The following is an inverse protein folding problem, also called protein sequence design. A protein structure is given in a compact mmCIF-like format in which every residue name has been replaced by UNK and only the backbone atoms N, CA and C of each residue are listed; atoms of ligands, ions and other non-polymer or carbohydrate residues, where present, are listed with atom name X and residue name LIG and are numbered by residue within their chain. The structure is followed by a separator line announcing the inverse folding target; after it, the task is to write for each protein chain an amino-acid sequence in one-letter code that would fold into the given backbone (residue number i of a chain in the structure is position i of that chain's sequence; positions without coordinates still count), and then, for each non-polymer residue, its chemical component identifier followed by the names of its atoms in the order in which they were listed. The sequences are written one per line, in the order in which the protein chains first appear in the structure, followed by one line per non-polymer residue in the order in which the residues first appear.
data_IF_701980881272
#
_entry.id   IF_701980881272
#
_cell.length_a   1.000
_cell.length_b   1.000
_cell.length_c   1.000
_cell.angle_alpha   90.00
_cell.angle_beta   90.00
_cell.angle_gamma   90.00
#
_symmetry.space_group_name_H-M   'P 1'
#
loop_
_entity.id
_entity.type
_entity.pdbx_description
1 polymer ?
#
# COMPACT_ATOMS: atom_id res chain seq x y z
N UNK A 1 -39.94 14.53 38.69
CA UNK A 1 -39.24 13.15 39.08
C UNK A 1 -38.32 13.74 37.44
N UNK A 2 -37.79 13.99 37.35
CA UNK A 2 -36.72 14.58 36.28
C UNK A 2 -35.94 12.78 36.28
N UNK A 3 -36.17 12.11 35.03
CA UNK A 3 -35.46 11.30 34.31
C UNK A 3 -34.35 11.48 33.70
N UNK A 4 -33.27 11.84 34.54
CA UNK A 4 -31.91 12.20 33.62
C UNK A 4 -31.50 10.78 32.37
N UNK A 5 -31.47 10.75 31.51
CA UNK A 5 -31.22 9.87 30.45
C UNK A 5 -29.61 9.39 30.51
N UNK A 6 -29.14 8.35 31.51
CA UNK A 6 -28.24 7.45 31.85
C UNK A 6 -27.76 6.78 30.70
N UNK A 7 -27.21 7.66 29.67
CA UNK A 7 -26.58 7.17 28.06
C UNK A 7 -25.47 6.28 28.84
N UNK A 8 -25.51 4.83 28.87
CA UNK A 8 -24.48 3.80 28.91
C UNK A 8 -23.16 4.23 28.56
N UNK A 9 -22.02 4.46 29.21
CA UNK A 9 -20.58 4.82 28.45
C UNK A 9 -20.33 3.62 27.81
N UNK A 10 -19.67 3.98 26.55
CA UNK A 10 -18.95 2.55 25.83
C UNK A 10 -18.00 1.59 27.03
N UNK A 11 -17.70 0.16 26.93
CA UNK A 11 -17.19 -0.28 27.46
C UNK A 11 -15.63 -0.44 27.31
N UNK A 12 -15.51 0.18 26.15
CA UNK A 12 -14.24 0.41 25.40
C UNK A 12 -13.53 1.89 25.54
N UNK A 13 -12.40 2.13 25.34
CA UNK A 13 -11.83 3.08 25.15
C UNK A 13 -11.52 3.24 23.34
N UNK A 14 -11.60 4.64 23.19
CA UNK A 14 -11.36 5.12 22.08
C UNK A 14 -9.48 5.40 21.71
N UNK A 15 -8.65 4.61 20.67
CA UNK A 15 -7.43 4.92 21.10
C UNK A 15 -7.08 6.11 20.49
N UNK A 16 -6.81 7.15 21.08
CA UNK A 16 -5.91 8.59 20.67
C UNK A 16 -4.61 8.54 20.62
N UNK A 17 -4.14 7.70 19.87
CA UNK A 17 -2.85 7.33 19.30
C UNK A 17 -2.30 8.71 18.92
N UNK A 18 -1.71 9.86 19.50
CA UNK A 18 -0.59 10.79 18.91
C UNK A 18 0.51 10.21 18.55
N UNK A 19 0.77 10.12 17.40
CA UNK A 19 2.01 9.81 17.11
C UNK A 19 3.39 10.66 16.92
N UNK A 20 4.15 10.51 17.39
CA UNK A 20 5.42 11.18 17.11
C UNK A 20 5.90 11.98 15.72
N UNK A 21 6.16 12.93 15.65
CA UNK A 21 6.61 14.08 14.54
C UNK A 21 7.45 13.07 13.56
N UNK A 22 8.55 12.40 14.22
CA UNK A 22 9.07 11.58 12.94
C UNK A 22 8.36 10.25 12.46
N UNK A 23 7.34 9.54 13.42
CA UNK A 23 6.81 8.85 12.69
C UNK A 23 5.69 9.65 11.09
N UNK A 24 5.18 10.13 11.77
CA UNK A 24 3.98 11.00 11.25
C UNK A 24 4.56 11.71 9.87
N UNK A 25 5.59 11.94 9.91
CA UNK A 25 6.90 12.69 8.56
C UNK A 25 6.75 11.76 7.85
N UNK A 26 7.59 10.10 8.49
CA UNK A 26 7.48 8.71 7.82
C UNK A 26 6.25 8.35 6.45
N UNK A 27 5.17 8.54 7.67
CA UNK A 27 4.15 8.22 6.98
C UNK A 27 3.30 8.89 5.76
N UNK A 28 3.52 9.87 5.89
CA UNK A 28 3.09 11.27 5.02
C UNK A 28 4.16 10.90 3.83
N UNK A 29 5.62 11.18 3.84
CA UNK A 29 6.22 10.46 2.57
C UNK A 29 6.43 9.68 2.04
N UNK A 30 5.63 8.56 2.36
CA UNK A 30 5.34 6.59 2.40
C UNK A 30 4.41 7.31 1.43
N UNK A 31 3.24 7.83 1.72
CA UNK A 31 1.60 8.08 1.09
C UNK A 31 2.18 9.16 0.02
N UNK A 32 3.44 10.07 0.32
CA UNK A 32 3.36 10.47 -1.02
C UNK A 32 3.92 9.77 -2.09
N UNK A 33 5.46 9.37 -1.59
CA UNK A 33 5.76 8.15 -2.40
C UNK A 33 5.05 7.22 -3.44
N UNK A 34 4.36 6.64 -2.74
CA UNK A 34 3.47 5.19 -3.42
C UNK A 34 2.48 5.95 -4.53
N UNK A 35 2.49 7.11 -4.37
CA UNK A 35 1.49 7.87 -5.82
C UNK A 35 2.67 7.35 -7.38
N UNK A 36 4.01 7.89 -7.08
CA UNK A 36 4.91 7.49 -7.98
C UNK A 36 4.47 6.34 -8.67
N UNK A 37 4.12 5.36 -7.96
CA UNK A 37 3.66 4.07 -8.62
C UNK A 37 2.99 4.15 -9.81
N UNK A 38 1.86 5.27 -9.97
CA UNK A 38 1.20 5.12 -11.36
C UNK A 38 1.71 6.77 -11.83
N UNK A 39 3.31 7.29 -11.32
CA UNK A 39 3.46 8.62 -12.32
C UNK A 39 2.33 9.63 -11.57
N UNK A 40 1.69 9.58 -10.63
CA UNK A 40 1.22 10.57 -9.67
C UNK A 40 2.13 11.36 -8.71
N UNK A 41 1.53 12.81 -8.77
CA UNK A 41 1.72 13.84 -7.42
C UNK A 41 0.81 14.30 -6.89
N UNK A 42 0.67 14.24 -5.60
CA UNK A 42 0.12 15.42 -4.67
C UNK A 42 -0.03 16.97 -5.16
N UNK A 43 -0.70 17.31 -5.26
CA UNK A 43 -0.81 19.28 -5.12
C UNK A 43 0.00 19.55 -4.23
N UNK A 44 0.65 20.62 -4.32
CA UNK A 44 1.04 21.53 -3.35
C UNK A 44 0.84 22.19 -2.03
N UNK A 45 -0.85 21.99 -2.04
CA UNK A 45 -2.03 22.34 -0.77
C UNK A 45 -1.93 21.22 0.22
N UNK A 46 -2.11 19.54 -0.66
CA UNK A 46 -2.05 18.94 -0.05
C UNK A 46 -0.62 18.44 0.68
N UNK A 47 0.46 19.01 0.16
CA UNK A 47 1.95 18.97 1.17
C UNK A 47 1.83 19.72 2.26
N UNK A 48 1.58 21.21 1.94
CA UNK A 48 1.16 22.11 2.56
C UNK A 48 0.22 21.56 4.16
N UNK A 49 -0.63 20.82 3.87
CA UNK A 49 -1.86 20.02 4.84
C UNK A 49 -0.97 18.69 5.85
N UNK A 50 -0.37 18.40 4.92
CA UNK A 50 0.12 16.91 5.48
C UNK A 50 1.46 17.45 6.79
N UNK A 51 2.25 18.82 6.57
CA UNK A 51 2.94 19.41 7.14
C UNK A 51 1.99 19.80 8.66
N UNK A 52 1.29 20.16 8.53
CA UNK A 52 0.12 20.53 9.61
C UNK A 52 -0.16 19.65 10.47
N UNK A 53 -0.68 18.33 9.72
CA UNK A 53 -1.03 17.07 10.61
C UNK A 53 0.37 16.75 11.46
N UNK A 54 1.56 16.62 10.52
CA UNK A 54 2.84 16.30 11.44
C UNK A 54 3.05 17.23 12.47
N UNK A 55 2.60 18.23 12.34
CA UNK A 55 2.91 19.36 13.58
C UNK A 55 1.85 19.12 14.81
N UNK A 56 0.45 18.26 14.50
CA UNK A 56 -0.17 18.51 15.30
C UNK A 56 -1.50 19.52 15.20
N UNK A 57 -1.34 20.21 14.15
CA UNK A 57 -2.61 21.00 14.31
C UNK A 57 -3.91 20.72 13.71
N UNK A 58 -3.83 19.88 12.79
CA UNK A 58 -4.67 19.21 12.23
C UNK A 58 -5.11 17.90 11.85
N UNK A 59 -6.04 17.09 12.29
CA UNK A 59 -6.88 15.77 12.04
C UNK A 59 -6.98 15.19 10.65
N UNK A 60 -6.81 14.44 10.24
CA UNK A 60 -7.21 13.60 9.08
C UNK A 60 -8.51 14.00 8.54
N UNK A 61 -9.91 14.02 9.33
CA UNK A 61 -11.09 14.33 8.88
C UNK A 61 -10.57 16.14 8.51
N UNK A 62 -10.07 16.88 9.29
CA UNK A 62 -10.26 18.57 8.84
C UNK A 62 -9.49 18.57 7.57
N UNK A 63 -8.34 18.17 7.33
CA UNK A 63 -7.81 18.16 5.86
C UNK A 63 -8.52 17.71 4.58
N UNK A 64 -9.49 16.03 5.12
CA UNK A 64 -10.03 15.89 4.23
C UNK A 64 -11.24 16.91 3.86
N UNK A 65 -11.61 17.75 4.89
CA UNK A 65 -12.70 18.59 4.11
C UNK A 65 -12.15 19.89 3.74
N UNK A 66 -11.01 20.48 4.17
CA UNK A 66 -10.24 21.23 3.25
C UNK A 66 -9.60 21.01 1.87
N UNK A 67 -9.22 19.58 1.70
CA UNK A 67 -8.49 19.13 0.43
C UNK A 67 -9.58 18.99 -0.31
N UNK A 68 -11.26 18.50 -0.33
CA UNK A 68 -12.42 18.50 -1.16
C UNK A 68 -12.65 19.70 -1.31
N UNK A 69 -12.53 20.67 -0.77
CA UNK A 69 -13.03 21.87 -0.48
C UNK A 69 -12.28 22.82 -1.84
N UNK A 70 -10.97 22.55 -1.61
CA UNK A 70 -9.68 23.12 -3.00
C UNK A 70 -9.86 22.62 -4.45
N UNK A 71 -10.67 21.08 -4.47
CA UNK A 71 -10.52 20.37 -5.68
C UNK A 71 -11.98 21.23 -5.76
N UNK A 72 -12.77 21.55 -5.79
CA UNK A 72 -13.97 22.20 -5.96
C UNK A 72 -13.48 23.35 -6.60
N UNK A 73 -13.37 24.10 -5.73
CA UNK A 73 -12.82 25.50 -6.47
C UNK A 73 -11.67 25.47 -7.00
N UNK A 74 -10.59 24.81 -7.33
CA UNK A 74 -9.26 24.88 -8.03
C UNK A 74 -9.69 24.13 -9.40
N UNK A 75 -10.47 23.69 -9.18
CA UNK A 75 -10.86 22.63 -10.60
C UNK A 75 -9.52 21.49 -10.85
N UNK A 76 -9.39 21.25 -9.85
CA UNK A 76 -7.98 20.51 -10.30
C UNK A 76 -8.26 18.55 -11.23
N UNK A 77 -7.02 18.57 -11.47
CA UNK A 77 -7.74 16.95 -12.22
C UNK A 77 -7.60 16.07 -11.44
N UNK A 78 -7.96 14.75 -12.38
CA UNK A 78 -8.95 13.47 -11.42
C UNK A 78 -7.00 12.93 -11.36
N UNK A 79 -5.91 13.25 -11.80
CA UNK A 79 -4.89 12.23 -11.23
C UNK A 79 -4.17 13.10 -10.08
N UNK A 80 -4.52 14.42 -9.70
CA UNK A 80 -4.38 15.28 -8.88
C UNK A 80 -5.05 14.96 -7.60
N UNK A 81 -6.61 14.89 -7.58
CA UNK A 81 -7.43 14.42 -6.61
C UNK A 81 -6.96 13.01 -6.24
N UNK A 82 -6.76 11.89 -7.15
CA UNK A 82 -6.43 11.11 -6.44
C UNK A 82 -5.08 10.78 -5.55
N UNK A 83 -4.18 11.25 -5.99
CA UNK A 83 -3.17 11.50 -5.51
C UNK A 83 -3.17 11.92 -3.98
N UNK A 84 -3.85 13.13 -3.78
CA UNK A 84 -4.12 13.16 -2.84
C UNK A 84 -5.23 13.20 -1.65
N UNK A 85 -6.38 12.66 -2.37
CA UNK A 85 -6.91 11.64 -1.46
C UNK A 85 -6.51 10.28 -1.27
N UNK A 86 -5.95 9.85 -1.99
CA UNK A 86 -5.37 8.52 -1.72
C UNK A 86 -4.09 8.31 -0.47
N UNK A 87 -3.49 9.68 -0.75
CA UNK A 87 -1.51 9.26 0.11
C UNK A 87 -2.71 9.92 0.96
N UNK A 88 -3.97 11.14 1.74
CA UNK A 88 -3.96 11.29 2.71
C UNK A 88 -4.78 9.92 3.44
N UNK A 89 -5.46 9.12 2.94
CA UNK A 89 -6.13 7.77 3.01
C UNK A 89 -4.82 6.86 3.78
N UNK A 90 -3.38 6.71 3.16
CA UNK A 90 -2.81 5.59 3.23
C UNK A 90 -1.99 6.30 4.87
N UNK A 91 -1.89 7.98 4.65
CA UNK A 91 -1.16 8.13 5.94
C UNK A 91 -1.95 8.06 7.35
N UNK A 92 -3.64 7.90 7.21
CA UNK A 92 -4.41 7.77 8.11
C UNK A 92 -4.43 6.08 8.47
N UNK A 93 -4.65 5.70 7.68
CA UNK A 93 -4.55 3.80 7.75
C UNK A 93 -3.33 3.19 8.21
N UNK A 94 -2.31 3.63 7.49
CA UNK A 94 -0.80 3.84 8.27
C UNK A 94 -0.73 3.93 9.90
N UNK A 95 -1.28 4.88 10.68
CA UNK A 95 -1.18 5.47 11.33
C UNK A 95 -1.50 4.87 12.51
N UNK A 96 -2.72 4.03 12.34
CA UNK A 96 -3.90 3.15 12.96
C UNK A 96 -2.35 1.50 13.72
N UNK A 97 -2.90 0.79 14.52
CA UNK A 97 -2.31 0.10 15.17
C UNK A 97 -3.31 -1.66 15.02
N UNK A 98 -4.23 -1.63 13.53
CA UNK A 98 -4.90 -2.69 13.97
C UNK A 98 -4.84 -3.53 12.52
N UNK A 99 -4.09 -5.01 12.57
CA UNK A 99 -4.06 -5.61 11.59
C UNK A 99 -4.58 -6.89 11.80
N UNK A 100 -4.92 -7.69 10.65
CA UNK A 100 -5.29 -8.99 10.67
C UNK A 100 -4.50 -9.34 9.41
N UNK A 101 -4.26 -10.68 9.12
CA UNK A 101 -3.87 -11.60 8.37
C UNK A 101 -4.74 -12.15 7.58
N UNK A 102 -6.02 -11.98 6.82
CA UNK A 102 -6.54 -12.35 6.00
C UNK A 102 -6.64 -11.37 4.71
N UNK A 103 -7.84 -11.95 3.49
CA UNK A 103 -8.16 -11.88 2.14
C UNK A 103 -8.94 -10.08 2.46
N UNK A 104 -9.95 -10.40 3.22
CA UNK A 104 -10.82 -9.47 3.88
C UNK A 104 -10.00 -7.69 4.11
N UNK A 105 -8.93 -7.95 4.91
CA UNK A 105 -8.04 -6.89 5.42
C UNK A 105 -7.48 -6.08 3.37
N UNK A 106 -7.30 -7.04 2.80
CA UNK A 106 -6.86 -6.95 1.71
C UNK A 106 -7.44 -5.68 0.54
N UNK A 107 -8.82 -6.32 0.98
CA UNK A 107 -10.49 -5.86 0.40
C UNK A 107 -10.64 -4.38 1.01
N UNK A 108 -10.47 -4.27 2.17
CA UNK A 108 -10.94 -3.21 2.91
C UNK A 108 -9.89 -2.38 3.17
N UNK A 109 -8.80 -2.60 2.74
CA UNK A 109 -7.53 -1.05 2.59
C UNK A 109 -7.79 -1.04 0.94
N UNK A 110 -7.81 -1.93 0.16
CA UNK A 110 -8.88 -1.44 -1.49
C UNK A 110 -9.68 -0.12 -1.04
N UNK A 111 -10.62 -0.61 -0.46
CA UNK A 111 -12.01 0.23 -0.35
C UNK A 111 -11.45 1.45 0.56
N UNK A 112 -10.53 1.14 1.37
CA UNK A 112 -10.55 2.68 2.18
C UNK A 112 -9.51 3.63 1.39
N UNK A 113 -8.58 2.60 0.56
CA UNK A 113 -8.05 3.71 0.13
C UNK A 113 -8.64 4.56 -1.54
N UNK A 114 -9.25 3.96 -2.21
CA UNK A 114 -10.01 3.86 -3.35
C UNK A 114 -11.61 4.22 -3.28
N UNK A 115 -12.53 4.45 -2.13
CA UNK A 115 -13.87 5.04 -2.44
C UNK A 115 -13.80 6.12 -3.07
N UNK A 116 -14.83 6.34 -3.73
CA UNK A 116 -15.15 7.43 -4.43
C UNK A 116 -13.78 8.19 -5.43
N UNK A 117 -12.86 7.49 -5.06
CA UNK A 117 -11.56 7.85 -6.33
C UNK A 117 -11.71 7.28 -7.89
N UNK A 118 -11.98 5.89 -8.09
CA UNK A 118 -12.15 5.90 -9.63
C UNK A 118 -13.24 5.65 -9.91
N UNK A 119 -13.68 5.83 -11.35
CA UNK A 119 -15.16 5.75 -12.00
C UNK A 119 -15.45 4.32 -11.95
N UNK A 120 -17.03 4.75 -12.08
CA UNK A 120 -18.18 3.46 -11.38
C UNK A 120 -17.50 2.44 -11.74
N UNK A 121 -17.11 2.27 -12.69
CA UNK A 121 -16.46 0.96 -13.63
C UNK A 121 -15.43 0.24 -13.01
N UNK A 122 -15.06 0.60 -12.13
CA UNK A 122 -13.71 0.14 -11.46
C UNK A 122 -14.10 0.37 -9.66
N UNK A 123 -14.58 -0.85 -9.42
CA UNK A 123 -15.28 -1.05 -7.96
C UNK A 123 -13.53 -0.93 -6.91
N UNK A 124 -14.13 0.25 -6.07
CA UNK A 124 -12.95 0.14 -4.82
C UNK A 124 -13.53 -1.59 -3.87
N UNK A 125 -12.36 -2.04 -3.28
CA UNK A 125 -12.57 -2.80 -2.50
C UNK A 125 -13.59 -3.90 -2.63
N UNK A 126 -13.84 -4.55 -4.11
CA UNK A 126 -14.51 -5.60 -4.86
C UNK A 126 -13.28 -6.18 -5.77
N UNK A 127 -13.42 -7.53 -5.75
CA UNK A 127 -12.28 -8.58 -6.84
C UNK A 127 -12.90 -8.31 -8.00
N UNK A 128 -11.81 -7.79 -9.12
CA UNK A 128 -12.76 -7.67 -10.54
C UNK A 128 -12.95 -9.10 -11.17
N UNK A 129 -13.93 -8.84 -11.43
CA UNK A 129 -14.71 -9.73 -12.43
C UNK A 129 -14.06 -9.97 -14.09
N UNK A 130 -13.43 -9.70 -14.52
CA UNK A 130 -13.03 -9.77 -15.80
C UNK A 130 -11.39 -10.21 -15.58
N UNK A 131 -11.12 -10.79 -16.70
CA UNK A 131 -8.90 -11.29 -17.11
C UNK A 131 -9.10 -9.68 -17.72
N UNK A 132 -7.46 -9.49 -17.38
CA UNK A 132 -7.12 -8.21 -17.66
C UNK A 132 -5.53 -8.64 -18.17
N UNK A 133 -4.92 -7.64 -18.81
CA UNK A 133 -3.55 -7.62 -19.01
C UNK A 133 -3.20 -6.29 -19.09
N UNK A 134 -2.25 -5.89 -18.77
CA UNK A 134 -1.22 -4.91 -18.56
C UNK A 134 0.33 -4.87 -19.05
N UNK A 135 0.44 -3.40 -19.77
CA UNK A 135 1.68 -3.40 -20.70
C UNK A 135 2.43 -2.63 -19.67
N UNK A 136 4.16 -3.40 -19.36
CA UNK A 136 4.62 -3.59 -18.13
C UNK A 136 6.08 -2.28 -18.98
N UNK A 137 6.36 -1.20 -18.77
CA UNK A 137 7.07 -0.35 -18.87
C UNK A 137 8.74 -1.02 -19.01
N UNK A 138 8.70 -1.56 -17.80
CA UNK A 138 10.15 -2.92 -17.18
C UNK A 138 10.46 -3.89 -18.61
N UNK A 139 8.95 -4.43 -19.24
CA UNK A 139 8.94 -5.78 -19.92
C UNK A 139 8.75 -5.01 -21.23
N UNK A 140 9.22 -4.03 -21.92
CA UNK A 140 8.85 -3.21 -23.38
C UNK A 140 7.94 -3.58 -23.54
N UNK A 141 6.60 -3.02 -22.77
CA UNK A 141 5.38 -3.64 -23.09
C UNK A 141 4.53 -4.81 -23.07
N UNK A 142 5.85 -5.77 -22.56
CA UNK A 142 5.02 -7.08 -22.35
C UNK A 142 4.26 -7.13 -21.58
N UNK A 143 3.70 -8.45 -21.13
CA UNK A 143 2.84 -8.40 -19.60
C UNK A 143 3.01 -9.74 -18.81
N UNK A 144 2.83 -9.47 -17.28
CA UNK A 144 3.04 -10.52 -16.25
C UNK A 144 1.50 -11.16 -16.51
N UNK A 145 1.36 -12.63 -16.85
CA UNK A 145 0.45 -13.42 -15.90
C UNK A 145 -0.29 -13.22 -14.74
N UNK A 146 -1.34 -12.35 -14.74
CA UNK A 146 -2.11 -12.49 -13.60
C UNK A 146 -3.26 -13.61 -13.04
N UNK A 147 -4.07 -13.75 -12.23
CA UNK A 147 -4.65 -15.21 -11.50
C UNK A 147 -6.09 -15.06 -12.64
N UNK A 148 -7.12 -15.86 -13.06
CA UNK A 148 -8.56 -16.01 -13.62
C UNK A 148 -8.92 -14.98 -12.74
N UNK A 149 -9.99 -14.43 -13.20
CA UNK A 149 -11.35 -12.99 -12.19
C UNK A 149 -11.70 -14.44 -11.64
N UNK A 150 -12.06 -15.16 -11.92
CA UNK A 150 -12.79 -16.38 -11.14
C UNK A 150 -12.09 -17.27 -10.39
N UNK A 151 -10.95 -17.20 -10.31
CA UNK A 151 -10.19 -17.64 -9.01
C UNK A 151 -9.33 -16.88 -8.34
N UNK A 152 -9.72 -15.72 -8.17
CA UNK A 152 -9.09 -14.83 -7.40
C UNK A 152 -9.08 -14.92 -5.91
N UNK A 153 -10.57 -15.26 -5.09
CA UNK A 153 -10.81 -15.75 -3.84
C UNK A 153 -10.34 -16.80 -3.55
N UNK A 154 -10.58 -17.68 -4.39
CA UNK A 154 -9.93 -19.58 -4.05
C UNK A 154 -8.35 -19.31 -3.88
N UNK A 155 -7.76 -18.09 -4.98
CA UNK A 155 -6.12 -18.50 -4.58
C UNK A 155 -5.55 -17.49 -3.82
N UNK A 156 -6.88 -16.50 -3.33
CA UNK A 156 -6.15 -15.64 -1.86
C UNK A 156 -6.47 -16.87 -0.85
N UNK A 157 -7.46 -17.13 -0.68
CA UNK A 157 -7.89 -17.98 0.41
C UNK A 157 -6.93 -18.85 0.53
N UNK A 158 -6.40 -19.45 -0.32
CA UNK A 158 -5.04 -20.32 -0.29
C UNK A 158 -3.95 -20.03 0.15
N UNK A 159 -3.43 -18.92 -0.48
CA UNK A 159 -2.24 -18.51 0.35
C UNK A 159 -2.56 -17.22 1.43
N UNK A 160 -3.30 -17.18 1.73
CA UNK A 160 -3.07 -16.30 3.07
C UNK A 160 -3.35 -17.70 4.05
N UNK A 161 -4.23 -18.85 3.81
CA UNK A 161 -4.22 -19.99 4.53
C UNK A 161 -3.04 -20.68 5.15
N UNK A 162 -2.29 -20.61 3.85
CA UNK A 162 -0.62 -21.04 4.22
C UNK A 162 0.31 -20.11 4.85
N UNK A 163 -0.07 -19.19 4.81
CA UNK A 163 1.05 -17.53 5.49
C UNK A 163 0.00 -17.43 6.95
N UNK A 164 -1.12 -17.50 7.08
CA UNK A 164 -1.44 -18.19 8.75
C UNK A 164 -0.84 -19.55 9.51
N UNK A 165 -0.64 -20.32 9.07
CA UNK A 165 0.13 -21.73 9.26
C UNK A 165 1.12 -21.95 9.40
N UNK A 166 2.33 -20.88 8.60
CA UNK A 166 3.85 -20.92 8.69
C UNK A 166 4.50 -20.48 9.93
N UNK A 167 5.02 -21.06 10.36
CA UNK A 167 6.17 -21.01 11.51
C UNK A 167 7.25 -20.16 11.32
N UNK A 168 7.43 -18.61 12.00
CA UNK A 168 8.31 -18.07 11.89
C UNK A 168 9.18 -18.45 13.18
N UNK A 169 9.39 -19.26 13.83
CA UNK A 169 9.76 -19.23 15.40
C UNK A 169 11.09 -19.48 15.02
N UNK A 170 11.50 -20.13 13.87
CA UNK A 170 13.11 -20.73 13.78
C UNK A 170 13.64 -20.19 12.99
N UNK A 171 13.57 -19.04 12.10
CA UNK A 171 13.93 -18.78 11.03
C UNK A 171 15.09 -17.80 11.57
N UNK A 172 16.09 -17.32 10.74
CA UNK A 172 16.66 -15.91 10.59
C UNK A 172 15.83 -14.87 9.83
N UNK A 173 15.72 -13.42 10.50
CA UNK A 173 15.12 -12.52 10.39
C UNK A 173 15.81 -12.27 8.09
N UNK A 174 16.86 -12.83 8.18
CA UNK A 174 16.68 -12.98 6.43
C UNK A 174 15.91 -13.82 5.74
N UNK A 175 15.66 -15.01 6.47
CA UNK A 175 14.75 -16.00 5.70
C UNK A 175 13.64 -15.67 6.27
N UNK A 176 12.92 -14.97 7.30
CA UNK A 176 11.70 -14.47 7.56
C UNK A 176 11.37 -13.23 6.32
N UNK A 177 11.90 -12.58 5.86
CA UNK A 177 12.37 -10.95 5.03
C UNK A 177 11.84 -11.88 3.77
N UNK A 178 12.83 -12.84 3.58
CA UNK A 178 12.33 -13.57 2.10
C UNK A 178 11.14 -14.15 2.33
N UNK A 179 10.41 -14.97 3.12
CA UNK A 179 9.40 -15.65 3.16
C UNK A 179 8.34 -14.86 3.10
N UNK A 180 8.64 -13.61 3.94
CA UNK A 180 6.78 -11.95 3.65
C UNK A 180 7.25 -11.89 2.53
N UNK A 181 8.43 -11.59 1.78
CA UNK A 181 8.43 -11.08 0.61
C UNK A 181 7.93 -11.87 -0.93
N UNK A 182 8.13 -13.20 -0.12
CA UNK A 182 7.44 -13.80 -1.24
C UNK A 182 5.82 -14.39 -1.59
N UNK A 183 5.05 -13.94 0.17
CA UNK A 183 3.81 -13.87 0.05
C UNK A 183 3.35 -12.83 -0.64
N UNK A 184 4.16 -11.25 -0.16
CA UNK A 184 3.51 -10.50 -0.25
C UNK A 184 3.87 -10.26 -2.30
N UNK A 185 4.81 -10.85 -2.92
CA UNK A 185 4.91 -10.88 -4.04
C UNK A 185 3.56 -12.04 -4.73
N UNK A 186 3.18 -13.22 -4.03
CA UNK A 186 1.82 -13.70 -4.31
C UNK A 186 1.03 -13.21 -4.74
N UNK A 187 0.29 -12.39 -3.29
CA UNK A 187 -0.54 -11.38 -3.42
C UNK A 187 -0.74 -10.74 -4.34
N UNK A 188 0.35 -10.09 -5.06
CA UNK A 188 0.39 -9.10 -5.88
C UNK A 188 0.15 -9.44 -7.71
N UNK A 189 0.52 -10.71 -7.62
CA UNK A 189 0.40 -11.38 -9.16
C UNK A 189 -0.96 -12.03 -8.81
N UNK A 190 -1.48 -12.39 -7.90
CA UNK A 190 -3.31 -12.66 -7.96
C UNK A 190 -3.74 -11.55 -8.81
N UNK A 191 -3.21 -10.41 -8.65
CA UNK A 191 -3.72 -8.96 -9.12
C UNK A 191 -5.57 -8.81 -9.02
N UNK A 192 -6.13 -8.50 -7.53
CA UNK A 192 -7.26 -8.82 -7.20
C UNK A 192 -8.52 -7.86 -8.06
N UNK A 193 -7.78 -6.73 -8.07
CA UNK A 193 -8.44 -5.35 -8.22
C UNK A 193 -7.91 -5.23 -9.74
N UNK A 194 -9.05 -4.10 -10.35
CA UNK A 194 -8.79 -3.59 -11.57
C UNK A 194 -7.77 -2.88 -11.80
N UNK A 195 -7.86 -1.67 -10.52
CA UNK A 195 -6.78 -0.97 -10.77
C UNK A 195 -6.01 -1.03 -9.07
N UNK A 196 -5.36 0.32 -8.78
CA UNK A 196 -4.91 0.30 -7.19
C UNK A 196 -3.72 -0.81 -6.29
N UNK A 197 -3.93 -1.95 -7.27
CA UNK A 197 -2.91 -3.34 -6.75
C UNK A 197 -1.72 -3.21 -5.85
N UNK A 198 -0.85 -2.51 -6.24
CA UNK A 198 1.05 -2.14 -6.11
C UNK A 198 0.82 -1.34 -4.68
N UNK A 199 -0.24 -0.19 -4.72
CA UNK A 199 -0.35 1.07 -3.47
C UNK A 199 -1.09 -0.15 -1.90
N UNK A 200 -1.84 -0.82 -2.71
CA UNK A 200 -3.11 -1.69 -1.77
C UNK A 200 -2.44 -2.46 -1.17
N UNK A 201 -1.12 -3.83 -2.16
CA UNK A 201 -0.22 -4.23 -1.44
C UNK A 201 0.79 -4.07 -0.75
N UNK A 202 1.46 -3.19 -0.66
CA UNK A 202 2.39 -1.88 -0.24
C UNK A 202 2.04 -1.93 1.19
N UNK A 203 0.57 -0.82 1.49
CA UNK A 203 -0.18 -0.80 2.54
C UNK A 203 -0.04 -1.93 3.61
N UNK A 204 -1.13 -3.06 2.42
CA UNK A 204 -1.09 -4.58 3.57
C UNK A 204 0.12 -4.93 4.36
N UNK A 205 1.06 -5.32 2.90
CA UNK A 205 2.98 -5.24 3.55
C UNK A 205 3.36 -4.48 4.77
N UNK A 206 3.52 -3.39 4.66
CA UNK A 206 3.53 -2.62 5.71
C UNK A 206 3.20 -2.72 7.16
N UNK A 207 1.85 -2.79 6.81
CA UNK A 207 1.06 -3.36 8.15
C UNK A 207 1.67 -4.83 8.84
N UNK A 208 1.40 -5.90 7.63
CA UNK A 208 1.84 -7.27 7.92
C UNK A 208 2.83 -7.58 9.07
N UNK A 209 4.35 -6.43 8.05
CA UNK A 209 5.69 -6.12 8.51
C UNK A 209 5.30 -6.05 9.92
N UNK A 210 4.85 -4.65 9.98
CA UNK A 210 4.79 -4.25 11.37
C UNK A 210 4.52 -5.81 12.69
N UNK A 211 3.10 -6.09 11.86
CA UNK A 211 2.71 -7.23 12.99
C UNK A 211 3.83 -8.45 13.22
N UNK A 212 4.72 -8.68 12.23
CA UNK A 212 5.98 -9.60 12.72
C UNK A 212 6.89 -8.92 13.35
N UNK A 213 7.09 -7.96 13.72
CA UNK A 213 7.78 -7.60 14.52
C UNK A 213 9.01 -6.88 13.81
N UNK A 214 9.19 -6.41 12.63
CA UNK A 214 10.19 -5.79 11.73
C UNK A 214 10.40 -4.53 12.09
N UNK A 215 11.47 -3.87 12.03
CA UNK A 215 11.57 -2.53 11.92
C UNK A 215 11.74 -2.46 10.51
N UNK A 216 10.97 -1.37 10.20
CA UNK A 216 10.71 -0.89 8.64
C UNK A 216 11.68 0.19 8.23
N UNK A 217 12.49 0.32 7.21
CA UNK A 217 12.85 1.75 6.91
C UNK A 217 11.50 2.54 5.85
N UNK A 218 11.00 3.00 6.20
CA UNK A 218 9.97 3.49 5.45
C UNK A 218 10.47 4.25 4.21
N UNK A 219 11.47 4.77 4.48
CA UNK A 219 11.87 5.83 3.23
C UNK A 219 11.82 5.18 1.87
N UNK A 220 12.01 3.65 1.43
CA UNK A 220 12.40 2.74 0.62
C UNK A 220 10.76 3.35 -0.28
N UNK A 221 9.55 3.23 0.66
CA UNK A 221 8.72 2.98 -0.17
C UNK A 221 8.50 4.70 -0.74
N UNK A 222 8.88 5.39 0.39
CA UNK A 222 8.93 6.94 -0.53
C UNK A 222 9.92 7.25 -1.39
N UNK A 223 10.81 6.92 -2.05
CA UNK A 223 11.96 6.98 -2.67
C UNK A 223 12.33 6.01 -3.80
N UNK A 224 11.56 4.81 -3.48
CA UNK A 224 12.16 3.76 -4.50
C UNK A 224 10.73 2.75 -4.75
N UNK A 225 9.47 3.58 -4.86
CA UNK A 225 7.77 3.25 -5.20
C UNK A 225 8.06 2.12 -6.25
N UNK A 226 8.77 3.11 -7.50
CA UNK A 226 8.52 2.99 -8.98
C UNK A 226 9.37 1.16 -8.68
N UNK A 227 10.85 1.48 -8.69
CA UNK A 227 11.57 0.20 -8.18
C UNK A 227 10.75 -0.71 -7.46
N UNK A 228 10.03 -0.56 -6.27
CA UNK A 228 9.34 -1.93 -5.76
C UNK A 228 8.12 -2.52 -6.75
N UNK A 229 7.60 -1.69 -7.41
CA UNK A 229 6.64 -2.00 -8.53
C UNK A 229 7.19 -2.63 -9.87
N UNK A 230 8.19 -2.46 -10.13
CA UNK A 230 9.24 -2.95 -11.45
C UNK A 230 9.95 -4.28 -11.05
N UNK A 231 10.44 -4.18 -9.40
CA UNK A 231 10.66 -5.89 -8.82
C UNK A 231 9.82 -7.03 -8.96
N UNK A 232 8.61 -6.08 -8.49
CA UNK A 232 7.02 -7.01 -8.31
C UNK A 232 6.76 -7.72 -9.96
N UNK A 233 6.66 -6.85 -10.79
CA UNK A 233 6.77 -7.67 -12.41
C UNK A 233 7.76 -7.86 -12.90
N UNK A 234 9.06 -8.22 -12.44
CA UNK A 234 10.32 -8.87 -13.17
C UNK A 234 10.46 -10.14 -11.89
N UNK A 235 9.47 -10.22 -10.69
CA UNK A 235 9.70 -11.08 -10.33
C UNK A 235 8.80 -12.72 -10.86
N UNK A 236 7.53 -12.26 -11.45
CA UNK A 236 6.45 -12.98 -11.54
C UNK A 236 6.94 -13.06 -13.40
N UNK A 237 7.36 -12.46 -14.19
CA UNK A 237 7.14 -12.64 -15.60
C UNK A 237 7.77 -13.90 -15.84
N UNK A 238 7.17 -14.29 -17.10
CA UNK A 238 8.01 -15.72 -17.57
C UNK A 238 8.22 -15.50 -18.83
N UNK A 239 9.41 -14.87 -19.28
CA UNK A 239 10.46 -14.59 -19.97
C UNK A 239 11.52 -14.19 -20.07
N UNK A 240 12.82 -13.64 -20.24
CA UNK A 240 14.31 -13.70 -20.48
C UNK A 240 14.51 -12.97 -19.22
N UNK A 241 13.42 -11.72 -19.42
CA UNK A 241 13.47 -10.45 -18.47
C UNK A 241 13.81 -10.92 -16.93
N UNK A 242 13.29 -12.01 -17.01
CA UNK A 242 12.61 -12.50 -15.81
C UNK A 242 13.72 -12.49 -14.26
N UNK A 243 13.48 -11.70 -13.39
CA UNK A 243 14.38 -11.61 -12.25
C UNK A 243 14.29 -11.12 -10.71
N UNK A 244 14.31 -12.16 -9.81
CA UNK A 244 13.85 -12.20 -8.57
C UNK A 244 14.70 -10.97 -7.66
N UNK A 245 16.04 -11.04 -7.85
CA UNK A 245 16.78 -10.31 -7.30
C UNK A 245 17.06 -8.88 -7.10
N UNK A 246 15.68 -8.43 -7.79
CA UNK A 246 15.91 -7.00 -7.59
C UNK A 246 13.90 -7.11 -6.60
N UNK A 247 13.64 -7.95 -6.21
CA UNK A 247 12.49 -8.00 -5.32
C UNK A 247 13.75 -8.14 -3.67
N UNK A 248 14.48 -8.82 -3.81
CA UNK A 248 15.21 -9.32 -3.15
C UNK A 248 16.17 -8.50 -2.36
N UNK A 249 16.44 -7.53 -2.95
CA UNK A 249 17.63 -6.27 -3.03
C UNK A 249 16.96 -5.32 -2.21
N UNK A 250 15.42 -4.93 -2.62
CA UNK A 250 14.53 -3.96 -2.19
C UNK A 250 14.06 -4.51 -0.58
N UNK A 251 13.80 -5.92 -0.19
CA UNK A 251 13.12 -6.20 1.12
C UNK A 251 14.50 -6.09 1.89
N UNK A 252 15.66 -7.18 1.65
CA UNK A 252 16.90 -7.18 1.94
C UNK A 252 17.26 -5.43 2.67
N UNK A 253 17.27 -4.31 1.73
CA UNK A 253 17.29 -2.52 2.20
C UNK A 253 16.41 -2.50 3.13
N UNK A 254 14.79 -3.02 3.06
CA UNK A 254 13.62 -2.68 3.68
C UNK A 254 14.05 -3.24 4.91
N UNK A 255 14.56 -4.44 5.51
CA UNK A 255 14.29 -4.66 6.48
C UNK A 255 15.48 -5.42 7.33
N UNK A 256 16.78 -5.82 6.66
CA UNK A 256 17.77 -5.79 7.35
C UNK A 256 19.27 -4.73 7.03
N UNK A 257 18.40 -3.69 6.99
CA UNK A 257 19.92 -2.29 6.81
C UNK A 257 20.94 -2.87 5.37
N UNK A 258 20.34 -3.63 4.80
CA UNK A 258 21.68 -3.94 3.55
C UNK A 258 21.75 -2.57 2.78
N UNK A 259 22.63 -2.46 1.95
CA UNK A 259 23.12 -0.97 1.17
C UNK A 259 23.01 -1.30 -0.17
N UNK A 260 22.13 -2.30 -0.33
CA UNK A 260 21.99 -2.61 -1.98
C UNK A 260 21.80 -1.58 -3.03
N UNK A 261 22.43 -1.15 -4.30
CA UNK A 261 21.78 -0.10 -5.15
C UNK A 261 20.23 -0.68 -5.66
N UNK A 262 19.39 0.53 -5.55
CA UNK A 262 18.47 0.08 -5.96
C UNK A 262 18.13 1.28 -7.41
N UNK A 263 18.76 0.60 -8.57
CA UNK A 263 18.11 1.54 -9.89
C UNK A 263 17.46 0.78 -10.58
N UNK A 264 16.17 1.98 -11.17
CA UNK A 264 14.95 1.72 -12.02
C UNK A 264 15.71 1.51 -13.61
N UNK A 265 16.96 2.27 -13.77
CA UNK A 265 17.67 2.46 -15.17
C UNK A 265 18.29 1.08 -15.59
N UNK A 266 18.91 0.49 -14.08
CA UNK A 266 19.31 -1.25 -13.93
C UNK A 266 18.15 -2.37 -14.72
N UNK A 267 16.84 -1.94 -14.20
CA UNK A 267 15.83 -2.85 -15.02
C UNK A 267 15.32 -2.63 -16.32
N UNK A 268 15.71 -1.33 -16.06
CA UNK A 268 15.09 -0.94 -17.68
C UNK A 268 16.14 -1.43 -19.14
N UNK A 269 17.40 -1.70 -18.32
CA UNK A 269 18.87 -1.75 -19.56
C UNK A 269 18.15 -3.51 -19.49
N UNK A 270 17.90 -3.99 -18.55
CA UNK A 270 18.09 -6.02 -19.26
C UNK A 270 17.56 -5.65 -20.30
N UNK A 271 18.05 -6.70 -21.11
CA UNK A 271 17.70 -7.14 -22.67
C UNK A 271 16.91 -8.77 -21.76
#
# INVERSE_FOLDING_TARGET
MDYLEGKLLPTYDVAENELPYQIKLALWHTAFGLQKVDGLSPSEYMVELAYENIEGKKGYDAIYREISDYHREAQVDANTVEADIVSLRIAELLAEDHFLLSPSTLLGIHRHLFADVFPEEIPAGKFRTVNITKKEPVLDGETVQYSSHFMIQDTLAYDFEKEQNFSYSDLTDEQKALHTMAFLADIWQVHPFREGNTRTVAVFGIQYLRKLGFHIDYSLFSEHATYFRNALVLYYYQGEKQDKQYLKMFFENLLLAKKNVLSDEEMYAKE
#
